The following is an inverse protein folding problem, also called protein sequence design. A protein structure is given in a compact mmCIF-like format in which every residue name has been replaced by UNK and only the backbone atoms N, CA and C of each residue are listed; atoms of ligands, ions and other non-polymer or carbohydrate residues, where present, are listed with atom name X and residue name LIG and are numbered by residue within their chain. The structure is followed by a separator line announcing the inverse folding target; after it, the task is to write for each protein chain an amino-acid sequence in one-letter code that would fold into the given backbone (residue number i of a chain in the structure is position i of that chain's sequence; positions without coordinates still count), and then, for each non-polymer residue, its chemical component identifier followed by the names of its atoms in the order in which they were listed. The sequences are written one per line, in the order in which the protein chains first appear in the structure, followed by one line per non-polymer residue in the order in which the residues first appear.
data_IF_352297192849
#
_entry.id   IF_352297192849
#
_cell.length_a   1.000
_cell.length_b   1.000
_cell.length_c   1.000
_cell.angle_alpha   90.00
_cell.angle_beta   90.00
_cell.angle_gamma   90.00
#
_symmetry.space_group_name_H-M   'P 1'
#
loop_
_entity.id
_entity.type
_entity.pdbx_description
1 polymer ?
#
# COMPACT_ATOMS: atom_id res chain seq x y z
N UNK A 1 16.44 1.48 -53.15
CA UNK A 1 16.00 1.85 -51.48
C UNK A 1 16.86 2.82 -51.11
N UNK A 2 16.50 3.83 -50.45
CA UNK A 2 16.96 5.02 -50.18
C UNK A 2 17.91 4.82 -48.89
N UNK A 3 18.95 5.80 -48.59
CA UNK A 3 20.27 5.71 -47.46
C UNK A 3 19.44 5.29 -46.08
N UNK A 4 18.27 5.98 -46.11
CA UNK A 4 17.73 6.22 -44.29
C UNK A 4 17.02 4.26 -44.94
N UNK A 5 16.44 4.31 -46.05
CA UNK A 5 16.15 2.56 -45.55
C UNK A 5 16.89 1.53 -45.68
N UNK A 6 18.33 1.49 -45.70
CA UNK A 6 19.32 0.97 -45.78
C UNK A 6 19.36 1.04 -44.12
N UNK A 7 20.09 2.24 -43.41
CA UNK A 7 20.01 2.28 -41.85
C UNK A 7 18.83 1.61 -41.54
N UNK A 8 17.67 1.77 -41.71
CA UNK A 8 16.79 1.24 -40.49
C UNK A 8 16.88 -0.24 -40.75
N UNK A 9 17.32 -1.22 -41.87
CA UNK A 9 17.24 -2.67 -41.98
C UNK A 9 18.52 -2.39 -41.29
N UNK A 10 19.75 -2.18 -40.94
CA UNK A 10 20.58 -2.36 -40.62
C UNK A 10 20.80 -1.88 -39.12
N UNK A 11 19.68 -1.32 -38.36
CA UNK A 11 19.52 -1.05 -37.49
C UNK A 11 18.40 -1.88 -36.42
N UNK A 12 17.27 -2.16 -37.23
CA UNK A 12 16.14 -3.34 -36.73
C UNK A 12 17.03 -4.47 -36.66
N UNK A 13 17.99 -5.20 -37.75
CA UNK A 13 19.06 -6.11 -37.30
C UNK A 13 19.55 -6.37 -36.32
N UNK A 14 20.68 -5.14 -35.68
CA UNK A 14 20.88 -4.69 -34.61
C UNK A 14 20.19 -5.17 -33.46
N UNK A 15 18.67 -4.57 -33.14
CA UNK A 15 18.09 -4.87 -32.38
C UNK A 15 17.64 -6.36 -31.78
N UNK A 16 17.34 -7.10 -33.37
CA UNK A 16 16.81 -8.86 -33.23
C UNK A 16 17.84 -9.26 -32.67
N UNK A 17 19.34 -9.11 -33.14
CA UNK A 17 20.20 -9.64 -32.30
C UNK A 17 20.53 -9.66 -30.90
N UNK A 18 20.52 -8.08 -30.49
CA UNK A 18 20.57 -7.49 -28.81
C UNK A 18 19.48 -8.10 -28.28
N UNK A 19 18.10 -8.14 -28.99
CA UNK A 19 17.08 -8.80 -28.33
C UNK A 19 17.15 -10.60 -27.81
N UNK A 20 17.91 -10.67 -28.83
CA UNK A 20 18.13 -12.28 -28.96
C UNK A 20 18.63 -12.88 -27.75
N UNK A 21 19.83 -11.75 -27.84
CA UNK A 21 21.40 -12.22 -26.74
C UNK A 21 20.98 -11.81 -25.22
N UNK A 22 19.89 -10.99 -24.86
CA UNK A 22 19.21 -10.22 -23.63
C UNK A 22 18.90 -11.69 -23.35
N UNK A 23 17.81 -12.27 -24.28
CA UNK A 23 16.21 -13.84 -23.73
C UNK A 23 17.36 -14.63 -23.66
N UNK A 24 18.61 -15.28 -24.18
CA UNK A 24 19.61 -16.08 -23.85
C UNK A 24 20.07 -16.07 -22.75
N UNK A 25 20.42 -14.76 -22.55
CA UNK A 25 20.96 -14.68 -21.18
C UNK A 25 19.65 -14.11 -19.69
N UNK A 26 18.56 -14.80 -20.27
CA UNK A 26 17.39 -15.07 -19.43
C UNK A 26 16.86 -13.70 -18.44
N UNK A 27 17.47 -12.63 -18.93
CA UNK A 27 17.08 -11.36 -18.79
C UNK A 27 15.87 -10.44 -18.98
N UNK A 28 15.18 -10.88 -19.97
CA UNK A 28 14.17 -11.03 -20.37
C UNK A 28 13.10 -12.38 -20.78
N UNK A 29 11.47 -12.03 -20.81
CA UNK A 29 10.58 -13.23 -20.67
C UNK A 29 10.20 -13.42 -21.98
N UNK A 30 10.21 -14.59 -22.57
CA UNK A 30 9.81 -14.72 -23.74
C UNK A 30 8.85 -14.03 -24.64
N UNK A 31 7.78 -13.72 -23.90
CA UNK A 31 6.81 -12.35 -24.38
C UNK A 31 7.55 -11.14 -24.98
N UNK A 32 8.15 -10.54 -24.35
CA UNK A 32 9.16 -9.74 -24.24
C UNK A 32 10.08 -9.60 -25.59
N UNK A 33 10.78 -11.03 -25.32
CA UNK A 33 11.46 -10.93 -26.87
C UNK A 33 11.03 -10.83 -28.16
N UNK A 34 9.72 -12.00 -27.84
CA UNK A 34 9.29 -12.03 -29.18
C UNK A 34 8.62 -10.86 -29.72
N UNK A 35 8.04 -9.81 -28.43
CA UNK A 35 7.48 -8.52 -28.99
C UNK A 35 8.56 -7.37 -29.82
N UNK A 36 9.91 -7.69 -29.03
CA UNK A 36 11.04 -6.71 -29.69
C UNK A 36 11.29 -7.18 -30.45
N UNK A 37 11.51 -8.57 -30.85
CA UNK A 37 11.73 -9.47 -32.03
C UNK A 37 11.36 -9.09 -33.42
N UNK A 38 10.01 -9.25 -32.98
CA UNK A 38 9.15 -9.14 -34.41
C UNK A 38 8.90 -7.62 -34.59
N UNK A 39 8.87 -6.65 -33.81
CA UNK A 39 8.57 -5.58 -34.15
C UNK A 39 9.73 -4.66 -34.56
N UNK A 40 10.98 -5.76 -34.59
CA UNK A 40 12.23 -4.95 -35.38
C UNK A 40 11.76 -5.57 -36.49
N UNK A 41 11.81 -6.82 -36.77
CA UNK A 41 11.58 -7.64 -37.79
C UNK A 41 10.91 -6.94 -39.04
N UNK A 42 9.29 -6.44 -38.44
CA UNK A 42 8.46 -5.93 -39.36
C UNK A 42 9.04 -4.25 -39.62
N UNK A 43 9.95 -3.38 -38.58
CA UNK A 43 10.49 -2.10 -39.40
C UNK A 43 11.58 -2.30 -40.23
N UNK A 44 12.17 -3.79 -40.25
CA UNK A 44 13.06 -4.18 -41.19
C UNK A 44 12.69 -4.74 -42.14
N UNK A 45 11.41 -5.54 -42.88
CA UNK A 45 10.63 -5.87 -43.66
C UNK A 45 10.28 -4.59 -44.15
N UNK A 46 9.45 -3.53 -43.36
CA UNK A 46 9.20 -2.40 -44.38
C UNK A 46 10.05 -1.34 -44.70
N UNK A 47 11.06 -1.25 -44.00
CA UNK A 47 12.12 -0.72 -44.96
C UNK A 47 12.64 -1.04 -46.17
N UNK A 48 12.37 -2.21 -46.61
CA UNK A 48 12.79 -3.08 -47.93
C UNK A 48 11.44 -2.75 -49.09
N UNK A 49 10.16 -2.72 -48.49
CA UNK A 49 8.97 -2.55 -49.76
C UNK A 49 8.22 -1.70 -49.23
N UNK A 50 7.44 -0.41 -48.54
CA UNK A 50 7.30 0.25 -48.13
C UNK A 50 5.54 -0.05 -48.82
N UNK A 51 5.07 -0.20 -50.08
CA UNK A 51 4.17 -0.72 -50.57
C UNK A 51 3.08 -1.48 -50.06
N UNK A 52 3.28 -2.51 -48.99
CA UNK A 52 3.20 -3.23 -48.15
C UNK A 52 2.28 -2.98 -47.20
N UNK A 53 3.37 -1.62 -46.65
CA UNK A 53 2.93 -1.35 -45.25
C UNK A 53 1.63 -0.28 -45.68
N UNK A 54 1.53 0.52 -46.91
CA UNK A 54 -0.10 1.12 -47.22
C UNK A 54 -0.92 0.08 -47.70
N UNK A 55 -0.91 -0.95 -48.44
CA UNK A 55 -1.66 -1.87 -48.29
C UNK A 55 -2.37 -2.40 -47.11
N UNK A 56 -1.31 -3.03 -46.42
CA UNK A 56 -1.99 -3.26 -44.72
C UNK A 56 -2.54 -1.97 -43.80
N UNK A 57 -2.07 -0.84 -43.98
CA UNK A 57 -2.71 0.27 -43.40
C UNK A 57 -4.07 0.28 -43.96
N UNK A 58 -4.56 0.67 -44.91
CA UNK A 58 -5.52 0.77 -45.61
C UNK A 58 -6.51 -0.31 -45.55
N UNK A 59 -6.60 -1.25 -45.41
CA UNK A 59 -7.43 -2.64 -44.56
C UNK A 59 -7.86 -1.98 -43.05
N UNK A 60 -6.98 -1.41 -42.69
CA UNK A 60 -7.34 -1.02 -41.22
C UNK A 60 -7.83 0.23 -41.10
N UNK A 61 -8.01 0.52 -42.42
CA UNK A 61 -8.64 2.13 -41.92
C UNK A 61 -7.39 3.48 -42.25
N UNK A 62 -6.65 3.03 -42.06
CA UNK A 62 -5.29 3.91 -42.12
C UNK A 62 -5.22 5.11 -43.67
N UNK A 63 -4.77 6.11 -43.65
CA UNK A 63 -4.59 6.85 -44.66
C UNK A 63 -2.93 6.58 -45.54
N UNK A 64 -2.15 6.41 -44.12
CA UNK A 64 -0.94 5.68 -44.25
C UNK A 64 -0.25 4.81 -43.44
N UNK A 65 0.28 3.88 -44.23
CA UNK A 65 0.98 2.69 -43.76
C UNK A 65 1.90 3.11 -42.39
N UNK A 66 2.60 4.39 -42.82
CA UNK A 66 3.09 4.20 -41.38
C UNK A 66 2.63 4.79 -40.20
N UNK A 67 1.36 5.13 -40.55
CA UNK A 67 0.73 5.35 -39.37
C UNK A 67 0.38 4.05 -38.21
N UNK A 68 0.55 3.22 -38.92
CA UNK A 68 0.22 1.43 -38.33
C UNK A 68 1.77 1.29 -37.27
N UNK A 69 3.47 2.32 -37.92
CA UNK A 69 4.02 1.31 -37.42
C UNK A 69 3.81 2.75 -36.15
N UNK A 70 4.07 3.68 -35.73
CA UNK A 70 3.38 4.56 -34.72
C UNK A 70 2.42 3.85 -33.76
N UNK A 71 1.76 3.35 -34.21
CA UNK A 71 0.30 3.02 -33.02
C UNK A 71 1.22 1.45 -32.74
N UNK A 72 1.56 0.56 -33.65
CA UNK A 72 2.42 -0.31 -32.89
C UNK A 72 3.33 -0.67 -32.34
N UNK A 73 4.34 1.19 -32.26
CA UNK A 73 5.91 1.15 -31.30
C UNK A 73 4.76 1.76 -30.24
N UNK A 74 3.63 2.79 -29.80
CA UNK A 74 2.90 3.15 -29.32
C UNK A 74 2.57 1.74 -27.97
N UNK A 75 1.86 1.13 -28.66
CA UNK A 75 1.63 0.06 -28.28
C UNK A 75 2.85 -0.95 -27.33
N UNK A 76 3.71 -1.19 -27.78
CA UNK A 76 4.84 -1.82 -27.36
C UNK A 76 5.54 -0.66 -26.46
N UNK A 77 5.86 -0.02 -26.18
CA UNK A 77 6.37 1.42 -25.81
C UNK A 77 5.30 1.35 -24.09
N UNK A 78 4.24 1.62 -24.44
CA UNK A 78 3.15 1.12 -23.14
C UNK A 78 3.61 -0.06 -22.60
N UNK A 79 3.84 -1.23 -23.53
CA UNK A 79 4.08 -2.56 -22.35
C UNK A 79 5.22 -2.34 -21.94
N UNK A 80 5.84 -1.86 -22.40
CA UNK A 80 7.48 -1.95 -21.82
C UNK A 80 7.26 -1.17 -20.80
N UNK A 81 7.15 0.01 -20.81
CA UNK A 81 6.74 0.67 -19.81
C UNK A 81 6.33 0.59 -18.05
N UNK A 82 4.68 -0.08 -18.88
CA UNK A 82 3.98 -1.24 -17.92
C UNK A 82 4.48 -2.37 -17.53
N UNK A 83 5.99 -3.09 -18.20
CA UNK A 83 6.93 -4.33 -17.59
C UNK A 83 7.70 -3.78 -16.80
N UNK A 84 8.28 -2.31 -16.91
CA UNK A 84 9.36 -2.17 -16.12
C UNK A 84 9.07 -1.90 -14.54
N UNK A 85 7.79 -0.68 -15.00
CA UNK A 85 6.92 -0.86 -13.44
C UNK A 85 6.47 -1.27 -12.75
N UNK A 86 5.89 -2.77 -13.11
CA UNK A 86 5.54 -4.36 -12.66
C UNK A 86 6.90 -4.50 -12.38
N UNK A 87 8.33 -4.77 -12.72
CA UNK A 87 9.53 -5.17 -11.99
C UNK A 87 10.05 -4.24 -10.91
N UNK A 88 10.11 -3.04 -11.28
CA UNK A 88 10.46 -2.32 -9.97
C UNK A 88 9.56 -2.37 -8.87
N UNK A 89 8.02 -2.06 -8.87
CA UNK A 89 7.24 -2.67 -7.73
C UNK A 89 7.46 -3.95 -7.19
N UNK A 90 7.65 -5.27 -8.31
CA UNK A 90 8.37 -6.06 -7.12
C UNK A 90 9.28 -6.33 -6.73
N UNK A 91 10.28 -5.35 -6.97
CA UNK A 91 11.75 -4.78 -6.43
C UNK A 91 11.40 -4.26 -5.22
N UNK A 92 10.71 -3.66 -4.91
CA UNK A 92 10.46 -2.80 -4.05
C UNK A 92 9.47 -3.61 -2.74
N UNK A 93 8.80 -4.70 -3.33
CA UNK A 93 8.24 -5.53 -2.43
C UNK A 93 9.11 -6.32 -1.87
N UNK A 94 9.99 -6.97 -2.45
CA UNK A 94 11.07 -7.81 -2.00
C UNK A 94 11.95 -6.75 -1.09
N UNK A 95 12.37 -5.85 -1.31
CA UNK A 95 12.94 -4.84 0.04
C UNK A 95 11.95 -4.53 1.04
N UNK A 96 10.71 -4.18 0.73
CA UNK A 96 9.98 -4.03 2.28
C UNK A 96 9.71 -6.01 2.93
N UNK A 97 9.64 -6.81 2.56
CA UNK A 97 9.81 -7.60 3.05
C UNK A 97 11.18 -8.37 3.73
N UNK A 98 12.13 -7.86 2.98
CA UNK A 98 13.45 -7.91 3.72
C UNK A 98 14.02 -6.91 5.19
N UNK A 99 13.83 -5.66 4.68
CA UNK A 99 13.55 -4.82 5.94
C UNK A 99 12.69 -5.19 7.31
N UNK A 100 11.17 -5.43 6.94
CA UNK A 100 10.50 -6.28 8.04
C UNK A 100 11.13 -7.50 8.33
N UNK A 101 11.73 -8.24 7.63
CA UNK A 101 12.52 -9.76 8.19
C UNK A 101 13.04 -9.27 9.49
N UNK A 102 14.54 -8.44 8.98
CA UNK A 102 15.23 -8.06 9.59
C UNK A 102 14.79 -6.92 10.89
N UNK A 103 13.97 -6.01 10.39
CA UNK A 103 13.42 -5.65 11.85
C UNK A 103 12.73 -6.16 12.60
N UNK A 104 12.21 -7.32 12.72
CA UNK A 104 11.22 -8.04 13.17
C UNK A 104 12.74 -9.00 14.26
N UNK A 105 13.82 -9.01 13.53
CA UNK A 105 14.96 -9.85 14.52
C UNK A 105 15.07 -8.83 15.43
N UNK A 106 15.77 -7.88 14.62
CA UNK A 106 16.12 -6.91 15.81
C UNK A 106 14.57 -6.18 16.65
N UNK A 107 13.92 -6.66 17.19
CA UNK A 107 12.86 -6.14 17.66
C UNK A 107 13.08 -6.24 19.47
N UNK A 108 13.19 -5.09 20.31
CA UNK A 108 13.06 -4.90 21.28
C UNK A 108 11.95 -5.37 22.27
N UNK A 109 12.19 -6.23 23.43
CA UNK A 109 11.04 -6.07 24.50
C UNK A 109 9.93 -7.71 24.33
N UNK A 110 8.60 -7.14 24.79
CA UNK A 110 7.36 -8.59 24.67
C UNK A 110 6.37 -8.00 24.92
N UNK A 111 5.59 -8.14 24.25
CA UNK A 111 3.60 -7.32 24.38
C UNK A 111 3.39 -8.35 25.70
N UNK A 112 3.83 -9.43 26.25
CA UNK A 112 3.59 -10.39 27.11
C UNK A 112 1.58 -10.83 26.53
N UNK A 113 1.88 -11.10 27.73
CA UNK A 113 0.07 -11.27 27.71
C UNK A 113 -0.86 -10.49 27.82
N UNK A 114 -1.57 -10.87 26.97
CA UNK A 114 -2.73 -9.20 26.78
C UNK A 114 -4.02 -9.99 26.02
N UNK A 115 -5.19 -9.33 26.44
CA UNK A 115 -6.25 -9.50 25.67
C UNK A 115 -6.52 -8.82 24.35
N UNK A 116 -5.85 -7.58 24.12
CA UNK A 116 -5.77 -6.69 23.20
C UNK A 116 -4.64 -5.82 23.21
N UNK A 117 -3.82 -6.44 21.80
CA UNK A 117 -2.81 -5.91 21.71
C UNK A 117 -2.54 -4.55 20.28
N UNK A 118 -1.63 -3.65 20.91
CA UNK A 118 -2.02 -2.08 19.93
C UNK A 118 -1.02 -2.33 18.78
N UNK A 119 -1.03 -1.90 17.54
CA UNK A 119 -0.31 -1.51 16.55
C UNK A 119 -0.20 -0.07 16.26
N UNK A 120 0.84 0.02 17.19
CA UNK A 120 1.29 1.87 16.88
C UNK A 120 2.33 2.38 16.06
N UNK A 121 2.49 2.21 14.82
CA UNK A 121 3.03 3.01 13.89
C UNK A 121 4.00 4.13 14.12
N UNK A 122 5.05 4.79 13.93
CA UNK A 122 5.03 6.30 13.99
C UNK A 122 6.08 6.51 13.28
N UNK A 123 6.08 7.72 12.49
CA UNK A 123 7.29 8.46 11.68
C UNK A 123 8.13 9.79 12.12
N UNK A 124 8.94 9.88 12.62
CA UNK A 124 9.25 11.18 12.69
C UNK A 124 8.13 12.19 13.79
N UNK A 125 7.92 11.49 14.45
CA UNK A 125 6.72 12.10 15.05
C UNK A 125 7.40 12.92 16.73
N UNK A 126 6.42 13.60 17.17
CA UNK A 126 6.80 14.32 18.37
C UNK A 126 6.59 13.63 19.39
N UNK A 127 6.50 13.96 20.79
CA UNK A 127 6.50 13.20 22.03
C UNK A 127 5.45 12.80 22.11
N UNK A 128 4.17 13.13 21.78
CA UNK A 128 2.49 12.61 21.69
C UNK A 128 2.45 11.34 21.44
N UNK A 129 3.96 10.42 21.11
CA UNK A 129 4.18 8.99 20.35
C UNK A 129 3.83 8.20 22.68
N UNK A 130 4.76 8.94 22.87
CA UNK A 130 5.26 8.71 24.14
C UNK A 130 3.81 8.37 25.13
N UNK A 131 3.22 10.04 25.04
CA UNK A 131 1.42 9.90 25.74
C UNK A 131 1.02 8.93 25.45
N UNK A 132 0.74 8.47 23.74
CA UNK A 132 -0.04 7.59 23.42
C UNK A 132 0.43 5.71 23.86
N UNK A 133 1.79 5.56 23.43
CA UNK A 133 2.26 4.40 24.83
C UNK A 133 1.85 4.58 26.23
N UNK A 134 2.56 5.46 26.64
CA UNK A 134 2.16 5.54 28.30
C UNK A 134 0.24 5.03 28.49
N UNK A 135 -0.56 5.83 27.52
CA UNK A 135 -1.88 5.02 28.02
C UNK A 135 -2.11 4.03 27.81
N UNK A 136 -1.86 3.50 26.45
CA UNK A 136 -2.33 1.97 26.60
C UNK A 136 -1.66 1.61 27.55
N UNK A 137 0.17 1.74 28.23
CA UNK A 137 0.42 0.26 28.47
C UNK A 137 -0.25 0.35 30.08
N UNK A 138 -0.52 1.47 30.55
CA UNK A 138 -1.23 2.16 31.85
C UNK A 138 -2.50 1.52 31.75
N UNK A 139 -2.80 1.04 30.62
CA UNK A 139 -4.36 0.28 31.12
C UNK A 139 -4.38 -1.00 30.69
N UNK A 140 -3.33 -1.57 30.47
CA UNK A 140 -2.96 -3.24 30.82
C UNK A 140 -2.42 -3.81 29.79
N UNK A 141 -2.84 -3.05 28.73
CA UNK A 141 -3.06 -3.79 27.45
C UNK A 141 -1.11 -3.62 26.67
N UNK A 142 -1.10 -4.50 26.08
CA UNK A 142 0.11 -4.80 25.27
C UNK A 142 0.25 -4.08 24.21
N UNK A 143 1.80 -3.94 23.71
CA UNK A 143 1.56 -2.93 22.12
C UNK A 143 3.11 -3.66 21.65
N UNK A 144 2.98 -3.66 20.28
CA UNK A 144 3.53 -3.65 19.40
C UNK A 144 3.66 -2.01 18.63
N UNK A 145 5.07 -1.72 18.81
CA UNK A 145 5.59 -0.37 18.56
C UNK A 145 6.31 -0.12 17.29
N UNK A 146 6.35 0.31 16.36
CA UNK A 146 7.21 0.04 15.49
C UNK A 146 7.14 1.37 14.86
N UNK A 147 8.63 2.14 14.86
CA UNK A 147 9.39 2.84 14.07
C UNK A 147 9.57 2.90 12.75
N UNK A 148 8.47 3.16 11.66
CA UNK A 148 8.67 3.45 10.34
C UNK A 148 10.49 4.60 9.94
N UNK A 149 11.45 4.01 10.49
CA UNK A 149 12.57 4.76 10.08
C UNK A 149 12.86 6.30 10.36
N UNK A 150 12.29 6.67 11.83
CA UNK A 150 12.60 8.18 12.15
C UNK A 150 13.97 8.32 12.28
N UNK A 151 14.32 9.15 11.99
CA UNK A 151 15.66 9.92 12.00
C UNK A 151 15.91 10.82 13.69
N UNK A 152 15.07 10.50 13.62
CA UNK A 152 14.76 11.81 15.74
C UNK A 152 14.82 10.67 16.71
N UNK A 153 15.43 10.74 17.77
CA UNK A 153 15.85 10.13 18.93
C UNK A 153 14.18 9.38 19.20
N UNK A 154 13.36 8.80 18.70
CA UNK A 154 11.88 8.78 19.13
C UNK A 154 12.05 6.81 19.12
N UNK A 155 12.76 6.18 18.81
CA UNK A 155 13.02 4.99 19.32
C UNK A 155 13.46 4.97 20.39
N UNK A 156 14.87 5.65 20.56
CA UNK A 156 15.67 5.75 21.76
C UNK A 156 15.22 6.21 22.99
N UNK A 157 13.94 7.04 22.92
CA UNK A 157 13.24 7.35 23.67
C UNK A 157 11.92 6.26 24.29
N UNK A 158 11.47 5.56 23.52
CA UNK A 158 10.28 4.38 23.36
C UNK A 158 11.46 3.60 24.38
N UNK A 159 12.24 2.71 24.07
CA UNK A 159 12.96 1.81 24.38
C UNK A 159 13.35 1.69 26.07
N UNK A 160 13.99 2.81 26.15
CA UNK A 160 14.32 3.67 27.75
C UNK A 160 13.43 3.81 28.36
N UNK A 161 12.36 4.49 28.21
CA UNK A 161 11.14 5.04 28.97
C UNK A 161 10.47 3.07 29.66
N UNK A 162 10.13 2.92 28.14
CA UNK A 162 8.79 1.36 28.52
C UNK A 162 9.73 0.42 28.94
N UNK A 163 10.66 0.19 28.97
CA UNK A 163 11.84 -1.38 29.18
C UNK A 163 10.99 -1.68 30.01
N UNK A 164 10.67 -2.81 30.02
CA UNK A 164 10.23 -3.46 31.11
C UNK A 164 8.89 -4.06 31.12
N UNK A 165 8.12 -2.85 30.33
CA UNK A 165 6.27 -2.89 29.73
C UNK A 165 6.28 -3.70 28.85
N UNK A 166 4.69 -4.27 28.90
CA UNK A 166 4.40 -5.00 27.88
C UNK A 166 4.20 -4.40 26.72
N UNK A 167 5.80 -4.25 26.05
CA UNK A 167 6.28 -3.05 25.07
C UNK A 167 6.65 -4.26 24.22
N UNK A 168 6.75 -4.47 22.55
CA UNK A 168 7.18 -4.59 21.74
C UNK A 168 8.08 -3.57 20.63
N UNK A 169 9.60 -3.01 20.73
CA UNK A 169 9.84 -2.02 19.68
C UNK A 169 10.42 -2.49 18.81
N UNK A 170 9.70 -2.16 17.66
CA UNK A 170 10.27 -2.38 16.06
C UNK A 170 10.66 -1.57 15.58
N UNK A 171 12.19 -1.40 14.90
CA UNK A 171 12.75 -0.12 13.79
C UNK A 171 12.92 -0.67 12.67
N UNK A 172 12.23 -0.09 11.54
CA UNK A 172 12.67 -0.03 10.20
C UNK A 172 14.40 0.20 9.92
N UNK A 173 14.76 0.17 9.20
CA UNK A 173 16.01 0.70 8.95
C UNK A 173 16.09 1.82 7.87
N UNK A 174 14.74 2.60 7.17
CA UNK A 174 14.52 3.23 6.50
C UNK A 174 12.84 3.48 6.43
N UNK A 175 12.46 4.64 5.55
CA UNK A 175 10.96 4.80 5.66
C UNK A 175 10.35 3.67 4.41
N UNK A 176 9.15 3.03 5.10
CA UNK A 176 8.96 2.28 4.34
C UNK A 176 7.28 2.55 4.24
N UNK A 177 6.74 3.60 5.06
CA UNK A 177 5.05 3.78 4.72
C UNK A 177 4.80 3.35 5.75
N UNK A 178 3.28 3.53 6.59
CA UNK A 178 2.48 3.46 7.56
C UNK A 178 1.91 1.98 7.17
N UNK A 179 1.36 1.60 6.26
CA UNK A 179 0.77 0.40 5.74
C UNK A 179 1.93 -0.92 5.63
N UNK A 180 3.01 -0.69 5.41
CA UNK A 180 4.36 -1.91 5.78
C UNK A 180 4.26 -1.11 7.01
N UNK A 181 4.10 -0.81 8.16
CA UNK A 181 4.50 -0.57 9.51
C UNK A 181 3.69 -1.47 10.23
N UNK A 182 2.64 -1.27 9.98
CA UNK A 182 1.15 -2.35 10.15
C UNK A 182 1.27 -3.86 9.86
N UNK A 183 1.55 -3.91 8.57
CA UNK A 183 2.17 -5.44 8.52
C UNK A 183 3.23 -5.99 9.21
N UNK A 184 4.33 -4.82 9.50
CA UNK A 184 5.37 -5.68 10.33
C UNK A 184 4.75 -5.98 12.07
N UNK A 185 3.95 -4.96 12.38
CA UNK A 185 3.54 -4.96 13.47
C UNK A 185 2.76 -6.51 13.75
N UNK A 186 1.49 -6.62 12.87
CA UNK A 186 0.92 -7.57 12.34
C UNK A 186 1.81 -9.00 12.02
N UNK A 187 2.70 -9.23 11.64
CA UNK A 187 3.47 -9.97 11.46
C UNK A 187 4.28 -10.68 12.80
N UNK A 188 4.77 -9.30 13.42
CA UNK A 188 4.98 -9.59 14.78
C UNK A 188 4.39 -10.85 15.59
N UNK A 189 2.75 -10.23 15.98
CA UNK A 189 2.07 -10.64 17.01
C UNK A 189 1.84 -12.06 16.05
N UNK A 190 1.80 -12.55 14.95
CA UNK A 190 1.61 -13.81 14.35
C UNK A 190 2.64 -14.36 14.39
N UNK A 191 4.31 -14.57 14.82
CA UNK A 191 5.09 -14.91 14.93
C UNK A 191 5.16 -14.96 16.52
N UNK A 192 4.08 -14.71 17.31
CA UNK A 192 4.48 -14.68 19.04
C UNK A 192 3.95 -15.92 19.56
N UNK A 193 4.17 -16.76 20.33
CA UNK A 193 4.14 -18.12 21.35
C UNK A 193 2.67 -17.58 21.65
N UNK A 194 2.11 -17.00 22.03
CA UNK A 194 0.88 -16.85 22.61
C UNK A 194 0.22 -15.68 22.04
N UNK A 195 -0.86 -15.86 21.22
CA UNK A 195 -1.51 -15.00 20.18
C UNK A 195 -2.97 -13.98 21.41
N UNK A 196 -2.76 -12.61 21.27
CA UNK A 196 -4.08 -12.01 21.82
C UNK A 196 -5.74 -12.71 20.99
N UNK A 197 -6.22 -11.77 22.07
CA UNK A 197 -7.99 -12.15 21.17
C UNK A 197 -7.98 -10.93 20.40
N UNK A 198 -7.38 -9.72 19.88
CA UNK A 198 -8.19 -8.71 19.27
C UNK A 198 -6.16 -7.94 19.14
N UNK A 199 -6.12 -7.31 18.03
CA UNK A 199 -4.99 -6.27 17.73
C UNK A 199 -5.30 -5.25 16.85
N UNK A 200 -5.28 -4.05 17.90
CA UNK A 200 -6.02 -2.84 17.66
C UNK A 200 -4.91 -1.84 17.00
N UNK A 201 -5.54 -1.21 15.63
CA UNK A 201 -4.73 -0.74 15.11
C UNK A 201 -4.55 0.94 15.71
N UNK A 202 -4.00 1.89 15.98
CA UNK A 202 -3.91 2.89 16.47
C UNK A 202 -2.77 3.58 15.96
N UNK A 203 -3.06 5.04 15.83
CA UNK A 203 -2.05 6.13 15.63
C UNK A 203 -1.69 6.85 17.06
N UNK A 204 -0.74 6.93 16.78
CA UNK A 204 0.34 7.39 17.39
C UNK A 204 0.17 8.59 17.59
N UNK A 205 -0.25 9.82 17.02
CA UNK A 205 -0.94 11.54 16.70
C UNK A 205 -1.47 11.99 17.90
N UNK A 206 -1.94 11.02 18.82
CA UNK A 206 -2.83 11.41 19.59
C UNK A 206 -4.67 11.88 19.34
N UNK A 207 -5.15 11.56 17.91
CA UNK A 207 -6.17 11.60 17.60
C UNK A 207 -7.17 10.67 18.58
N UNK A 208 -7.02 9.22 18.51
CA UNK A 208 -7.97 8.39 18.88
C UNK A 208 -7.82 8.58 20.52
N UNK A 209 -9.41 8.06 21.03
CA UNK A 209 -9.33 7.77 22.12
C UNK A 209 -9.00 5.99 22.79
N UNK A 210 -8.64 6.08 23.78
CA UNK A 210 -8.31 4.61 24.24
C UNK A 210 -9.85 4.10 25.32
N UNK A 211 -10.57 5.47 25.46
CA UNK A 211 -11.62 5.18 26.29
C UNK A 211 -13.11 4.77 25.20
N UNK A 212 -12.54 4.81 23.93
CA UNK A 212 -13.65 4.46 22.73
C UNK A 212 -13.06 2.94 22.69
N UNK A 213 -12.22 1.98 23.32
CA UNK A 213 -11.72 0.66 23.27
C UNK A 213 -13.09 -0.27 23.20
N UNK A 214 -13.68 -0.18 24.75
CA UNK A 214 -15.20 -1.13 25.30
C UNK A 214 -15.71 -1.32 24.40
N UNK A 215 -16.59 0.13 23.65
CA UNK A 215 -17.42 -0.14 22.65
C UNK A 215 -17.20 -1.11 21.38
N UNK A 216 -15.48 -1.19 20.85
CA UNK A 216 -15.49 -1.78 19.90
C UNK A 216 -15.91 -3.56 20.73
N UNK A 217 -14.75 -3.43 21.91
CA UNK A 217 -15.21 -4.93 22.71
C UNK A 217 -16.61 -5.39 22.70
N UNK A 218 -17.48 -4.59 22.87
CA UNK A 218 -18.70 -4.96 23.33
C UNK A 218 -19.51 -5.12 22.14
N UNK A 219 -19.08 -4.58 21.25
CA UNK A 219 -19.26 -5.17 19.42
C UNK A 219 -19.15 -6.90 19.28
N UNK A 220 -18.21 -7.01 19.35
CA UNK A 220 -17.44 -8.51 19.49
C UNK A 220 -18.46 -9.25 20.25
N UNK A 221 -18.49 -8.94 21.80
CA UNK A 221 -19.45 -9.88 22.45
C UNK A 221 -20.80 -9.94 22.03
N UNK A 222 -21.27 -8.59 21.26
CA UNK A 222 -22.76 -9.20 20.61
C UNK A 222 -22.76 -10.31 19.48
N UNK A 223 -21.51 -9.81 18.88
CA UNK A 223 -21.41 -10.82 17.58
C UNK A 223 -19.79 -11.64 17.73
N UNK A 224 -20.37 -12.71 17.85
CA UNK A 224 -19.15 -13.59 17.83
C UNK A 224 -18.52 -13.94 16.87
N UNK A 225 -19.41 -13.21 15.69
CA UNK A 225 -19.05 -13.42 14.31
C UNK A 225 -18.55 -13.18 13.61
N UNK A 226 -18.56 -11.59 14.42
CA UNK A 226 -17.20 -10.51 14.21
C UNK A 226 -16.32 -10.90 14.14
N UNK A 227 -15.51 -10.51 12.47
CA UNK A 227 -14.07 -10.50 12.64
C UNK A 227 -13.37 -9.14 12.81
N UNK A 228 -13.56 -8.31 12.05
CA UNK A 228 -13.25 -6.67 12.43
C UNK A 228 -14.54 -5.58 12.88
N UNK A 229 -13.60 -4.87 13.56
CA UNK A 229 -14.52 -3.72 14.05
C UNK A 229 -13.87 -2.27 13.52
N UNK A 230 -15.08 -1.49 12.21
CA UNK A 230 -13.76 -0.32 12.01
C UNK A 230 -14.86 1.35 12.58
N UNK A 231 -13.70 1.51 13.00
CA UNK A 231 -13.99 3.30 13.40
C UNK A 231 -14.56 4.04 12.92
N UNK A 232 -16.01 4.52 13.45
CA UNK A 232 -16.15 6.06 12.34
C UNK A 232 -16.76 6.97 12.86
N UNK A 233 -16.08 8.09 12.63
CA UNK A 233 -16.38 9.77 13.61
C UNK A 233 -17.85 10.31 12.77
N UNK A 234 -17.97 9.64 11.63
CA UNK A 234 -19.46 10.19 11.28
C UNK A 234 -20.69 10.02 11.95
N UNK A 235 -20.34 8.11 12.62
CA UNK A 235 -21.33 7.44 13.89
C UNK A 235 -21.02 8.29 14.95
N UNK A 236 -19.93 8.50 15.20
CA UNK A 236 -19.55 8.96 16.57
C UNK A 236 -19.28 10.83 16.63
N UNK A 237 -18.37 10.61 16.90
CA UNK A 237 -17.83 12.06 17.10
C UNK A 237 -16.57 12.78 16.74
N UNK A 238 -16.27 13.71 15.73
CA UNK A 238 -15.61 14.79 15.41
C UNK A 238 -15.25 15.82 16.31
N UNK A 239 -14.32 16.27 17.03
CA UNK A 239 -14.38 17.08 17.74
C UNK A 239 -13.38 18.55 17.25
N UNK A 240 -13.32 19.33 16.87
CA UNK A 240 -12.76 20.75 16.31
C UNK A 240 -12.28 20.13 14.59
N UNK A 241 -13.77 19.35 14.08
CA UNK A 241 -13.09 19.22 12.15
C UNK A 241 -13.36 20.37 11.75
N UNK A 242 -12.15 20.72 10.95
CA UNK A 242 -12.78 21.66 10.09
C UNK A 242 -13.90 21.33 8.75
N UNK A 243 -14.73 22.47 8.38
CA UNK A 243 -16.18 21.96 7.40
C UNK A 243 -15.44 21.38 6.15
N UNK A 244 -14.29 21.99 5.90
CA UNK A 244 -13.83 21.97 4.39
C UNK A 244 -13.12 20.65 4.51
N UNK A 245 -12.66 19.73 5.44
CA UNK A 245 -11.96 18.50 5.51
C UNK A 245 -13.31 17.51 5.41
N UNK A 246 -14.33 17.91 6.09
CA UNK A 246 -15.53 16.79 6.08
C UNK A 246 -15.88 17.09 4.92
N UNK A 247 -15.92 17.75 3.77
CA UNK A 247 -16.60 17.68 2.48
C UNK A 247 -15.56 16.39 1.82
N UNK A 248 -14.13 16.86 2.01
CA UNK A 248 -13.19 16.18 0.98
C UNK A 248 -13.74 14.71 2.03
N UNK A 249 -13.71 14.22 3.13
CA UNK A 249 -13.67 13.07 3.66
C UNK A 249 -15.14 12.21 2.79
N UNK A 250 -16.32 13.04 3.01
CA UNK A 250 -17.33 12.78 2.35
C UNK A 250 -17.15 12.17 0.59
N UNK A 251 -16.20 12.42 -0.58
CA UNK A 251 -15.91 12.65 -1.67
C UNK A 251 -15.15 11.70 -1.41
N UNK A 252 -14.25 11.27 -0.39
CA UNK A 252 -13.24 9.83 -0.29
C UNK A 252 -14.21 8.69 -0.20
N UNK A 253 -15.19 8.77 0.24
CA UNK A 253 -16.62 7.52 0.75
C UNK A 253 -17.04 7.27 -0.29
N UNK A 254 -17.75 8.41 -0.84
CA UNK A 254 -18.21 8.11 -2.16
C UNK A 254 -17.50 7.39 -3.54
N UNK A 255 -15.88 8.21 -3.61
CA UNK A 255 -15.28 7.26 -4.04
C UNK A 255 -14.33 5.42 -3.88
N UNK A 256 -14.46 5.50 -2.60
CA UNK A 256 -13.80 4.50 -1.50
C UNK A 256 -15.22 3.03 -2.12
N UNK A 257 -16.05 3.70 -1.58
CA UNK A 257 -17.35 2.64 -2.15
C UNK A 257 -17.46 2.69 -3.00
N UNK A 258 -17.73 3.07 -4.48
CA UNK A 258 -17.31 2.53 -5.68
C UNK A 258 -16.72 1.71 -5.87
N UNK A 259 -15.13 1.41 -5.46
CA UNK A 259 -14.78 0.93 -6.20
C UNK A 259 -14.26 0.00 -4.97
N UNK A 260 -14.48 -0.31 -3.85
CA UNK A 260 -14.20 -1.55 -2.50
C UNK A 260 -15.53 -2.14 -3.01
N UNK A 261 -16.66 -1.71 -3.19
CA UNK A 261 -18.30 -2.83 -2.94
C UNK A 261 -18.95 -2.36 -1.39
N UNK A 262 -18.07 -1.72 -0.85
CA UNK A 262 -17.89 -1.47 0.57
C UNK A 262 -18.83 -0.32 1.09
N UNK A 263 -19.86 0.06 1.65
CA UNK A 263 -20.97 0.73 2.16
C UNK A 263 -20.30 1.13 3.28
N UNK A 264 -19.35 2.23 3.73
CA UNK A 264 -19.02 2.46 5.02
C UNK A 264 -19.26 3.96 5.18
N UNK A 265 -19.60 4.23 6.50
CA UNK A 265 -19.43 5.97 6.63
C UNK A 265 -18.32 6.38 6.90
N UNK A 266 -17.19 5.74 7.72
CA UNK A 266 -15.90 5.94 7.61
C UNK A 266 -14.79 5.33 6.96
N UNK A 267 -14.29 5.62 5.37
CA UNK A 267 -13.38 5.06 4.93
C UNK A 267 -11.81 5.20 5.48
N UNK A 268 -11.92 6.52 6.42
CA UNK A 268 -10.53 6.64 6.60
C UNK A 268 -10.21 7.26 7.99
N UNK A 269 -10.43 6.28 8.38
CA UNK A 269 -10.39 5.73 9.79
C UNK A 269 -9.09 5.01 10.37
N UNK A 270 -8.52 5.18 10.97
CA UNK A 270 -6.61 4.53 11.63
C UNK A 270 -7.54 3.72 12.73
N UNK A 271 -8.26 4.04 13.41
CA UNK A 271 -8.79 2.83 14.67
C UNK A 271 -9.78 1.81 13.98
N UNK A 272 -8.98 0.19 14.38
CA UNK A 272 -9.23 -0.81 13.78
C UNK A 272 -9.51 -1.64 15.04
N UNK A 273 -10.47 -2.63 15.22
CA UNK A 273 -10.38 -3.66 15.95
C UNK A 273 -10.27 -4.90 15.60
N UNK A 274 -9.41 -5.60 15.58
CA UNK A 274 -9.32 -6.99 14.62
C UNK A 274 -9.17 -8.36 15.42
N UNK A 275 -10.28 -9.04 14.81
CA UNK A 275 -9.87 -10.63 15.98
C UNK A 275 -8.72 -11.20 15.40
N UNK A 276 -8.00 -11.93 16.48
CA UNK A 276 -6.56 -12.21 15.97
C UNK A 276 -6.71 -13.41 14.70
N UNK A 277 -8.05 -14.39 14.58
CA UNK A 277 -7.79 -15.35 13.95
C UNK A 277 -8.18 -14.60 12.44
N UNK A 278 -8.26 -13.66 12.52
CA UNK A 278 -8.95 -12.83 11.14
C UNK A 278 -7.52 -12.35 10.81
N UNK A 279 -6.39 -12.01 11.11
CA UNK A 279 -5.36 -11.22 10.99
C UNK A 279 -4.11 -11.77 9.82
N UNK A 280 -4.47 -13.44 9.94
CA UNK A 280 -3.79 -13.75 8.80
C UNK A 280 -4.06 -13.34 7.62
N UNK A 281 -5.11 -13.18 7.32
CA UNK A 281 -5.98 -12.90 5.83
C UNK A 281 -6.12 -11.73 5.55
N UNK A 282 -5.37 -10.83 6.16
CA UNK A 282 -4.89 -9.00 6.34
C UNK A 282 -3.63 -8.51 5.81
N UNK A 283 -3.42 -9.36 4.43
CA UNK A 283 -1.77 -9.38 4.22
C UNK A 283 -2.04 -8.08 3.73
N UNK A 284 -1.88 -6.95 4.27
CA UNK A 284 -1.00 -5.61 3.62
C UNK A 284 -0.41 -5.34 2.39
N UNK A 285 -0.05 -4.94 1.14
CA UNK A 285 0.86 -5.05 0.34
C UNK A 285 1.48 -3.96 -0.32
N UNK A 286 0.34 -2.50 0.20
CA UNK A 286 0.63 -1.19 -0.05
C UNK A 286 0.88 -0.36 1.47
N UNK A 287 2.45 -0.23 1.12
CA UNK A 287 3.16 0.04 2.16
C UNK A 287 3.06 1.69 2.50
N UNK A 288 1.71 2.60 2.00
CA UNK A 288 1.63 4.17 2.30
C UNK A 288 0.24 3.92 2.67
N UNK A 289 -0.16 5.45 2.46
CA UNK A 289 -1.77 5.27 2.88
C UNK A 289 -2.81 4.78 2.24
N UNK A 290 -2.55 4.25 1.06
CA UNK A 290 -3.50 3.81 0.56
C UNK A 290 -3.77 1.78 0.94
N UNK A 291 -3.17 2.12 2.37
CA UNK A 291 -3.59 0.43 3.01
C UNK A 291 -4.87 0.51 3.38
N UNK A 292 -4.99 1.86 3.75
CA UNK A 292 -6.77 2.06 4.16
C UNK A 292 -7.92 1.10 3.47
N UNK A 293 -7.46 1.79 2.28
CA UNK A 293 -8.73 1.65 1.31
C UNK A 293 -8.31 -0.15 0.74
N UNK A 294 -6.70 -0.51 1.02
CA UNK A 294 -6.46 -2.15 0.62
C UNK A 294 -7.01 -3.35 1.63
N UNK A 295 -6.85 -2.43 3.06
CA UNK A 295 -7.75 -3.66 3.71
C UNK A 295 -9.37 -3.37 3.48
N UNK A 296 -10.00 -2.74 3.29
CA UNK A 296 -11.19 -2.41 3.10
C UNK A 296 -11.79 -3.76 1.61
N UNK A 297 -10.47 -3.50 0.71
CA UNK A 297 -11.15 -4.62 -0.59
C UNK A 297 -10.23 -6.10 -0.15
N UNK A 298 -9.30 -6.10 1.16
CA UNK A 298 -9.25 -7.54 1.51
C UNK A 298 -10.45 -8.25 2.57
N UNK A 299 -10.97 -6.98 3.02
CA UNK A 299 -12.45 -7.42 4.05
C UNK A 299 -13.71 -7.86 3.09
N UNK A 300 -13.70 -7.25 1.99
CA UNK A 300 -14.78 -7.36 0.86
C UNK A 300 -13.86 -9.18 0.24
N UNK A 301 -12.94 -8.89 -0.26
CA UNK A 301 -12.47 -10.34 -1.04
C UNK A 301 -12.71 -11.35 -0.41
N UNK A 302 -12.11 -11.37 1.41
CA UNK A 302 -11.89 -12.33 1.97
C UNK A 302 -13.38 -12.88 2.67
N UNK A 303 -14.21 -11.45 2.34
CA UNK A 303 -15.90 -12.29 3.12
C UNK A 303 -15.61 -11.55 4.81
N UNK A 304 -15.11 -10.78 5.36
CA UNK A 304 -14.80 -11.30 6.68
C UNK A 304 -15.76 -10.37 7.03
N UNK A 305 -16.46 -10.60 8.16
CA UNK A 305 -17.69 -9.97 8.71
C UNK A 305 -17.09 -8.63 9.59
N UNK A 306 -17.77 -7.55 9.09
CA UNK A 306 -17.26 -6.33 9.54
C UNK A 306 -18.43 -5.61 10.26
N UNK A 307 -18.20 -4.50 11.11
CA UNK A 307 -19.37 -3.42 11.84
C UNK A 307 -18.40 -2.16 11.66
N UNK A 308 -19.03 -0.94 11.89
CA UNK A 308 -19.26 0.14 12.19
C UNK A 308 -19.18 0.42 13.63
N UNK A 309 -18.35 1.26 14.35
CA UNK A 309 -18.58 1.14 15.77
C UNK A 309 -18.25 3.11 15.88
N UNK A 310 -18.88 3.67 16.68
CA UNK A 310 -19.01 4.95 16.70
C UNK A 310 -17.43 5.42 17.24
N UNK A 311 -16.36 5.98 17.23
CA UNK A 311 -15.31 6.50 17.37
C UNK A 311 -15.55 7.90 17.54
N UNK A 312 -14.68 8.55 18.84
CA UNK A 312 -14.47 9.78 18.78
C UNK A 312 -12.59 10.61 17.86
N UNK A 313 -12.86 11.69 16.88
CA UNK A 313 -11.66 12.16 16.78
C UNK A 313 -11.05 13.52 17.46
N UNK A 314 -10.06 13.57 17.82
CA UNK A 314 -9.72 14.59 18.67
C UNK A 314 -8.82 15.43 17.07
N UNK A 315 -8.79 16.52 16.77
CA UNK A 315 -8.26 17.44 15.68
C UNK A 315 -7.46 18.34 16.66
N UNK A 316 -6.59 18.35 16.83
CA UNK A 316 -5.81 19.19 17.78
C UNK A 316 -4.93 20.07 16.07
N UNK A 317 -4.22 21.40 17.12
CA UNK A 317 -3.27 21.89 15.95
C UNK A 317 -1.79 21.44 15.34
N UNK A 318 -1.48 20.48 15.72
CA UNK A 318 -0.32 19.38 15.64
C UNK A 318 -1.11 18.70 14.40
N UNK A 319 -2.05 18.16 14.38
CA UNK A 319 -2.97 17.42 13.65
C UNK A 319 -3.33 18.24 12.33
N UNK A 320 -3.70 19.00 12.52
CA UNK A 320 -4.30 20.03 11.59
C UNK A 320 -2.69 20.50 10.63
N UNK A 321 -1.88 20.64 10.81
CA UNK A 321 -0.87 21.38 10.62
C UNK A 321 -0.11 20.27 9.66
N UNK A 322 -0.29 19.18 10.14
CA UNK A 322 0.38 17.80 9.57
C UNK A 322 -0.59 17.16 8.09
N UNK A 323 -1.89 18.08 8.08
CA UNK A 323 -2.75 17.54 6.79
C UNK A 323 -2.10 17.06 6.04
N UNK A 324 -2.80 16.16 5.05
CA UNK A 324 -2.15 15.50 3.82
C UNK A 324 -2.38 16.89 2.90
N UNK A 325 -0.97 17.06 2.12
CA UNK A 325 -0.88 17.60 0.77
C UNK A 325 -2.07 17.41 -0.03
N UNK A 326 -2.16 17.83 -1.05
CA UNK A 326 -3.31 17.22 -2.32
C UNK A 326 -2.26 16.49 -3.24
N UNK A 327 -1.08 16.57 -3.41
CA UNK A 327 0.08 15.59 -4.10
C UNK A 327 0.07 14.56 -3.44
N UNK A 328 -0.11 14.17 -1.97
CA UNK A 328 -0.60 13.13 -1.70
C UNK A 328 -1.90 12.28 -2.09
N UNK A 329 -2.77 12.92 -2.03
CA UNK A 329 -3.80 12.34 -2.02
C UNK A 329 -4.28 12.02 -3.67
N UNK A 330 -3.74 12.66 -4.82
CA UNK A 330 -3.43 12.00 -6.26
C UNK A 330 -2.58 10.72 -6.70
N UNK A 331 -1.12 10.75 -5.70
CA UNK A 331 -0.66 9.73 -5.43
C UNK A 331 -1.01 8.42 -5.07
N UNK A 332 -2.02 8.94 -3.76
CA UNK A 332 -2.90 7.54 -3.82
C UNK A 332 -4.08 7.32 -4.97
N UNK A 333 -4.79 7.65 -4.87
CA UNK A 333 -5.70 7.53 -6.20
C UNK A 333 -4.90 6.62 -7.61
N UNK A 334 -3.69 7.11 -7.55
CA UNK A 334 -2.90 6.57 -8.89
C UNK A 334 -2.63 5.39 -8.42
N UNK A 335 -2.13 5.28 -7.26
CA UNK A 335 -1.67 3.82 -6.79
C UNK A 335 -2.74 3.07 -6.67
N UNK A 336 -3.85 3.14 -6.28
CA UNK A 336 -5.17 2.35 -6.29
C UNK A 336 -5.82 1.76 -7.86
N UNK A 337 -5.84 3.21 -8.72
CA UNK A 337 -6.14 2.56 -10.21
C UNK A 337 -4.87 1.53 -10.59
N UNK A 338 -4.17 1.87 -10.41
CA UNK A 338 -2.40 0.93 -11.01
C UNK A 338 -2.79 -0.30 -10.55
N UNK A 339 -3.53 -0.40 -9.23
CA UNK A 339 -3.54 -2.18 -8.44
C UNK A 339 -4.63 -2.84 -9.16
N UNK A 340 -5.58 -1.76 -9.44
CA UNK A 340 -6.90 -2.14 -9.69
C UNK A 340 -6.78 -2.81 -11.52
N UNK A 341 -5.88 -2.18 -12.34
CA UNK A 341 -5.61 -2.66 -13.90
C UNK A 341 -4.56 -3.34 -13.43
N UNK A 342 -3.78 -3.95 -12.65
CA UNK A 342 -2.52 -4.41 -12.89
C UNK A 342 -2.21 -5.90 -12.23
N UNK A 343 -2.78 -5.92 -10.69
CA UNK A 343 -3.14 -6.86 -9.87
C UNK A 343 -4.04 -7.90 -10.58
#
# INVERSE_FOLDING_TARGET
MSKLGMLLVVASLGVMLFSWRIYKKKRIRLFSFLLIFLGAATIGIFALKTEWLNAIGITFGLNRGADLIVYCAIIVLLYAVMSLYGKQSQSHQKQTEIIRAVSLEQGIGSFGTAECIFVIPAYNESDHALEVLEDVLKAGHGVVFVDDGSQNQLYQKVIKRFAGEKLLAIKHITNLGQGAALQTGFTAILQAENLPKYVVTFDSDGQHLLSDLPNFLAAFKKDPKLDIALGSRFLGSAINMPRSKKWVLKLGILFTSFFSGLCLTDTHNGYRVIKVSSLPQLKITMNGMEHASEILDLINEKKLNYMEVPNTILYTEYSMARGQKLSNSIKIVKNLIFKKLLG
#
